data_IF_704928017012
#
_entry.id   IF_704928017012
#
_cell.length_a   1.000
_cell.length_b   1.000
_cell.length_c   1.000
_cell.angle_alpha   90.00
_cell.angle_beta   90.00
_cell.angle_gamma   90.00
#
_symmetry.space_group_name_H-M   'P 1'
#
loop_
_entity.id
_entity.type
_entity.pdbx_description
1 polymer ?
#
# COMPACT_ATOMS: atom_id res chain seq x y z
N UNK A 1 -1.12 -3.59 5.98
CA UNK A 1 -0.20 -2.48 6.05
C UNK A 1 -1.68 -1.39 5.68
N UNK A 2 -1.42 -0.82 4.43
CA UNK A 2 -2.35 0.18 4.02
C UNK A 2 -3.61 0.49 4.13
N UNK A 3 -4.55 -0.90 4.38
CA UNK A 3 -5.86 -1.14 5.38
C UNK A 3 -6.04 -0.75 6.52
N UNK A 4 -4.72 -1.34 7.51
CA UNK A 4 -4.59 -1.26 8.75
C UNK A 4 -4.75 0.49 9.14
N UNK A 5 -3.89 1.23 8.25
CA UNK A 5 -3.49 2.48 8.95
C UNK A 5 -4.61 3.48 8.22
N UNK A 6 -5.09 3.13 7.05
CA UNK A 6 -6.74 3.32 6.74
C UNK A 6 -7.67 3.62 8.08
N UNK A 7 -7.93 2.56 8.70
CA UNK A 7 -8.86 2.73 9.52
C UNK A 7 -8.44 3.30 11.03
N UNK A 8 -7.29 3.64 11.20
CA UNK A 8 -6.64 4.01 12.27
C UNK A 8 -6.49 5.62 12.01
N UNK A 9 -6.68 5.94 10.61
CA UNK A 9 -6.81 7.42 10.25
C UNK A 9 -8.59 7.90 11.04
N UNK A 10 -9.15 7.01 10.44
CA UNK A 10 -10.90 6.98 10.40
C UNK A 10 -11.00 6.93 12.17
N UNK A 11 -10.73 6.46 12.87
CA UNK A 11 -10.54 6.63 13.77
C UNK A 11 -10.29 7.61 15.02
N UNK A 12 -9.44 8.15 13.98
CA UNK A 12 -8.66 9.53 14.54
C UNK A 12 -9.70 10.84 14.15
N UNK A 13 -10.30 10.77 12.75
CA UNK A 13 -10.86 11.94 12.58
C UNK A 13 -12.60 12.04 13.32
N UNK A 14 -12.74 10.43 14.10
CA UNK A 14 -13.77 10.40 14.99
C UNK A 14 -13.57 10.95 15.96
N UNK A 15 -12.76 10.89 16.36
CA UNK A 15 -11.89 11.39 17.80
C UNK A 15 -11.90 9.88 18.80
N UNK A 16 -11.88 8.46 18.36
CA UNK A 16 -12.41 7.32 19.05
C UNK A 16 -11.05 6.73 19.26
N UNK A 17 -9.63 6.84 18.71
CA UNK A 17 -8.05 6.46 18.56
C UNK A 17 -8.19 5.90 19.74
N UNK A 18 -7.83 4.84 20.47
CA UNK A 18 -6.98 4.66 21.98
C UNK A 18 -6.10 5.33 22.33
N UNK A 19 -6.02 5.52 23.86
CA UNK A 19 -5.33 6.96 24.35
C UNK A 19 -3.79 5.52 24.88
N UNK A 20 -3.49 5.70 24.25
CA UNK A 20 -1.64 5.17 24.18
C UNK A 20 -0.32 5.82 23.72
N UNK A 21 0.36 6.07 24.88
CA UNK A 21 1.49 7.01 24.80
C UNK A 21 2.75 6.32 25.13
N UNK A 22 3.30 5.90 24.15
CA UNK A 22 5.08 5.15 23.96
C UNK A 22 5.91 6.05 24.94
N UNK A 23 6.68 5.79 25.98
CA UNK A 23 7.74 6.41 26.88
C UNK A 23 8.81 7.01 25.79
N UNK A 24 9.36 5.81 24.78
CA UNK A 24 10.44 6.21 23.99
C UNK A 24 9.85 5.87 22.88
N UNK A 25 9.46 6.60 21.95
CA UNK A 25 8.95 6.14 20.75
C UNK A 25 9.92 5.73 19.49
N UNK A 26 11.19 6.03 19.52
CA UNK A 26 12.29 6.03 18.77
C UNK A 26 13.00 4.54 19.35
N UNK A 27 12.84 4.62 20.17
CA UNK A 27 14.03 3.57 20.82
C UNK A 27 13.27 2.39 21.03
N UNK A 28 11.59 2.58 21.23
CA UNK A 28 10.63 1.42 20.88
C UNK A 28 10.89 0.72 19.41
N UNK A 29 10.92 1.49 18.88
CA UNK A 29 10.71 0.63 17.18
C UNK A 29 12.05 0.10 16.66
N UNK A 30 13.44 0.83 17.39
CA UNK A 30 14.61 0.36 17.32
C UNK A 30 14.79 -1.68 17.94
N UNK A 31 14.21 -1.55 19.45
CA UNK A 31 14.29 -2.56 20.06
C UNK A 31 13.33 -3.62 19.71
N UNK A 32 11.84 -3.13 19.30
CA UNK A 32 10.99 -4.22 18.07
C UNK A 32 12.07 -4.74 16.91
N UNK A 33 12.43 -4.22 16.59
CA UNK A 33 12.91 -4.44 14.78
C UNK A 33 14.65 -5.85 15.24
N UNK A 34 14.98 -5.28 16.60
CA UNK A 34 16.41 -6.05 16.76
C UNK A 34 15.98 -7.21 18.02
N UNK A 35 14.39 -7.20 18.16
CA UNK A 35 14.34 -8.03 19.28
C UNK A 35 14.54 -9.82 18.82
N UNK A 36 15.45 -10.58 18.79
CA UNK A 36 15.41 -12.26 18.61
C UNK A 36 14.64 -12.58 19.47
N UNK A 37 14.12 -12.34 20.38
CA UNK A 37 13.05 -13.07 21.27
C UNK A 37 11.52 -13.20 20.78
N UNK A 38 11.39 -12.14 19.40
CA UNK A 38 9.72 -11.66 20.04
C UNK A 38 9.02 -11.51 20.56
N UNK A 39 9.37 -11.41 21.80
CA UNK A 39 8.27 -10.53 23.26
C UNK A 39 8.27 -9.10 22.85
N UNK A 40 8.63 -8.55 22.05
CA UNK A 40 8.66 -7.11 21.43
C UNK A 40 8.15 -6.21 22.40
N UNK A 41 8.77 -6.02 23.96
CA UNK A 41 8.30 -5.27 24.77
C UNK A 41 8.70 -4.09 24.95
N UNK A 42 7.23 -2.81 25.19
CA UNK A 42 7.44 -1.57 24.69
C UNK A 42 6.76 -1.17 26.23
N UNK A 43 7.52 -0.34 26.43
CA UNK A 43 7.62 0.37 27.74
C UNK A 43 6.74 2.14 27.77
N UNK A 44 5.58 2.02 28.19
CA UNK A 44 4.39 3.44 28.23
C UNK A 44 4.74 4.16 29.12
N UNK A 45 3.99 5.90 28.70
CA UNK A 45 4.56 6.98 29.76
C UNK A 45 4.10 6.79 31.12
N UNK A 46 2.76 5.75 31.08
CA UNK A 46 2.55 5.58 32.73
C UNK A 46 3.42 4.20 33.17
N UNK A 47 4.15 4.01 33.06
CA UNK A 47 5.69 2.94 33.40
C UNK A 47 5.04 1.50 32.92
N UNK A 48 3.63 0.84 32.53
CA UNK A 48 3.22 -0.25 32.10
C UNK A 48 3.97 -0.76 31.08
N UNK A 49 4.40 -1.82 30.91
CA UNK A 49 4.83 -2.78 29.83
C UNK A 49 4.27 -3.67 28.97
N UNK A 50 4.05 -3.45 28.04
CA UNK A 50 2.86 -4.60 26.79
C UNK A 50 3.98 -5.03 25.63
N UNK A 51 3.39 -6.25 25.13
CA UNK A 51 3.77 -6.01 23.55
C UNK A 51 3.86 -5.41 22.49
N UNK A 52 3.82 -5.67 21.82
CA UNK A 52 3.87 -4.75 20.27
C UNK A 52 2.52 -5.48 19.98
N UNK A 53 2.57 -6.68 20.21
CA UNK A 53 0.99 -7.47 19.77
C UNK A 53 0.06 -6.94 20.20
N UNK A 54 0.25 -6.55 21.72
CA UNK A 54 -0.91 -5.81 22.05
C UNK A 54 -1.38 -4.82 22.09
N UNK A 55 -0.02 -3.84 21.13
CA UNK A 55 -0.25 -2.05 21.32
C UNK A 55 -1.35 -2.60 20.09
N UNK A 56 -1.18 -3.80 19.00
CA UNK A 56 -1.94 -3.80 17.80
C UNK A 56 -3.18 -4.05 17.83
N UNK A 57 -3.38 -5.02 18.94
CA UNK A 57 -4.72 -5.44 19.63
C UNK A 57 -5.30 -4.48 19.94
N UNK A 58 -5.30 -3.37 20.84
CA UNK A 58 -5.68 -2.43 20.95
C UNK A 58 -6.36 -1.47 20.12
N UNK A 59 -5.64 -1.05 19.45
CA UNK A 59 -6.02 -0.50 17.84
C UNK A 59 -7.17 -1.32 17.30
N UNK A 60 -6.78 -2.55 16.82
CA UNK A 60 -8.09 -3.93 16.25
C UNK A 60 -8.73 -3.58 16.82
N UNK A 61 -8.80 -3.80 18.35
CA UNK A 61 -10.30 -3.78 19.22
C UNK A 61 -11.31 -2.58 18.94
N UNK A 62 -10.50 -1.31 19.13
CA UNK A 62 -10.60 -0.34 18.58
C UNK A 62 -11.86 -0.03 16.97
N UNK A 63 -10.74 -0.71 16.21
CA UNK A 63 -11.06 -0.62 14.78
C UNK A 63 -12.47 -1.13 14.53
N UNK A 64 -12.44 -2.68 15.14
CA UNK A 64 -13.63 -3.44 15.06
C UNK A 64 -15.05 -2.97 15.84
N UNK A 65 -14.97 -1.83 16.81
CA UNK A 65 -16.00 -1.30 17.24
C UNK A 65 -16.57 -0.33 16.36
N UNK A 66 -16.25 0.50 15.70
CA UNK A 66 -16.46 1.51 14.74
C UNK A 66 -17.96 0.48 13.96
N UNK A 67 -19.12 1.60 13.87
CA UNK A 67 -20.07 1.06 13.15
C UNK A 67 -19.80 1.86 11.71
N UNK A 68 -19.82 0.52 10.67
CA UNK A 68 -19.42 1.30 9.67
C UNK A 68 -20.30 0.42 8.27
N UNK A 69 -21.39 -0.37 8.93
CA UNK A 69 -21.99 -1.49 8.16
C UNK A 69 -21.09 -2.42 7.17
N UNK A 70 -22.27 -3.14 6.49
CA UNK A 70 -21.55 -4.16 5.69
C UNK A 70 -20.30 -3.88 4.58
N UNK A 71 -19.00 -3.41 4.73
CA UNK A 71 -18.38 -2.84 3.84
C UNK A 71 -17.43 -4.34 3.46
N UNK A 72 -17.12 -5.13 2.93
CA UNK A 72 -16.44 -6.35 2.94
C UNK A 72 -15.01 -6.21 2.51
N UNK A 73 -14.56 -5.28 2.29
CA UNK A 73 -13.01 -4.30 2.57
C UNK A 73 -12.89 -4.14 3.71
N UNK A 74 -13.21 -3.86 4.15
CA UNK A 74 -12.93 -3.34 5.57
C UNK A 74 -13.07 -4.83 6.71
N UNK A 75 -14.11 -6.05 6.28
CA UNK A 75 -14.39 -6.62 7.28
C UNK A 75 -12.97 -7.77 7.00
N UNK A 76 -12.86 -7.77 5.63
CA UNK A 76 -11.52 -8.41 5.05
C UNK A 76 -10.16 -7.92 6.02
N UNK A 77 -9.89 -6.63 5.86
CA UNK A 77 -8.22 -6.45 6.22
C UNK A 77 -8.67 -6.40 7.98
N UNK A 78 -9.78 -6.46 8.86
CA UNK A 78 -9.81 -6.70 10.08
C UNK A 78 -9.34 -8.08 10.12
N UNK A 79 -10.02 -8.97 9.69
CA UNK A 79 -9.92 -10.61 9.79
C UNK A 79 -8.27 -10.73 9.47
N UNK A 80 -7.77 -9.82 8.60
CA UNK A 80 -5.86 -10.42 7.81
C UNK A 80 -5.11 -10.06 9.08
N UNK A 81 -5.70 -8.57 9.86
CA UNK A 81 -4.77 -7.80 10.92
C UNK A 81 -4.93 -8.90 12.30
N UNK A 82 -5.99 -9.47 12.44
CA UNK A 82 -5.93 -10.39 13.58
C UNK A 82 -5.38 -11.65 13.46
N UNK A 83 -5.72 -12.45 12.37
CA UNK A 83 -4.89 -13.19 11.57
C UNK A 83 -3.49 -13.30 11.56
N UNK A 84 -2.84 -12.20 11.60
CA UNK A 84 -0.98 -12.04 11.49
C UNK A 84 -1.07 -11.88 12.91
N UNK A 85 -1.85 -10.82 13.41
CA UNK A 85 -1.47 -11.18 15.26
C UNK A 85 -1.22 -12.51 15.86
N UNK A 86 -2.41 -13.50 15.83
CA UNK A 86 -2.31 -14.73 16.34
C UNK A 86 -1.50 -15.36 16.03
N UNK A 87 -0.83 -15.46 14.62
CA UNK A 87 0.03 -16.41 14.30
C UNK A 87 1.61 -15.77 14.47
N UNK A 88 2.11 -14.18 14.64
CA UNK A 88 3.14 -13.81 15.28
C UNK A 88 3.32 -13.90 16.42
N UNK A 89 2.36 -13.89 17.31
CA UNK A 89 2.20 -14.47 19.21
C UNK A 89 2.51 -15.66 18.85
N UNK A 90 2.04 -16.77 18.55
CA UNK A 90 2.00 -18.24 18.46
C UNK A 90 3.51 -18.36 17.85
N UNK A 91 3.99 -18.35 16.54
CA UNK A 91 5.16 -18.59 15.71
C UNK A 91 5.16 -17.79 14.67
N UNK A 92 6.06 -17.02 14.76
CA UNK A 92 6.55 -16.18 13.97
C UNK A 92 6.32 -16.86 12.02
N UNK A 93 6.76 -17.89 11.83
CA UNK A 93 7.35 -18.49 10.74
C UNK A 93 6.01 -19.08 10.24
N UNK A 94 4.68 -19.09 11.12
CA UNK A 94 3.31 -19.06 10.21
C UNK A 94 2.36 -18.20 9.35
N UNK A 95 3.14 -16.67 9.64
CA UNK A 95 2.81 -15.55 8.83
C UNK A 95 3.75 -15.87 7.17
N UNK A 96 4.41 -16.54 7.06
CA UNK A 96 5.94 -16.55 6.06
C UNK A 96 5.03 -16.70 4.65
N UNK A 97 3.90 -16.80 4.28
CA UNK A 97 3.33 -16.78 2.71
C UNK A 97 2.79 -15.10 3.06
N UNK A 98 2.89 -14.56 3.87
CA UNK A 98 2.22 -13.05 3.47
C UNK A 98 2.81 -11.80 4.85
N UNK A 99 4.09 -12.39 5.43
CA UNK A 99 4.49 -11.16 5.91
C UNK A 99 6.06 -11.05 5.14
N UNK A 100 6.44 -10.09 4.91
CA UNK A 100 7.66 -10.17 3.81
C UNK A 100 8.65 -10.94 4.67
N UNK A 101 8.92 -10.03 5.76
CA UNK A 101 10.48 -9.84 6.78
C UNK A 101 10.20 -11.82 7.14
N UNK A 102 9.20 -12.32 7.17
CA UNK A 102 9.30 -13.84 7.60
C UNK A 102 9.34 -14.38 6.36
N UNK A 103 8.94 -14.12 5.58
CA UNK A 103 8.73 -15.02 4.03
C UNK A 103 10.46 -14.49 3.71
N UNK A 104 11.25 -13.77 3.60
CA UNK A 104 12.70 -13.55 3.87
C UNK A 104 13.58 -14.38 4.99
N UNK A 105 13.22 -14.39 6.42
CA UNK A 105 13.66 -14.85 7.28
C UNK A 105 13.80 -16.65 7.06
N UNK A 106 12.34 -17.15 6.39
CA UNK A 106 12.77 -18.14 6.30
C UNK A 106 14.00 -18.60 4.93
N UNK A 107 13.99 -17.86 4.02
CA UNK A 107 14.78 -17.75 2.97
C UNK A 107 16.30 -18.14 3.60
N UNK A 108 16.48 -16.84 4.29
CA UNK A 108 17.94 -17.00 4.87
C UNK A 108 18.22 -17.98 5.84
N UNK A 109 17.43 -18.15 6.59
CA UNK A 109 17.62 -19.54 7.73
C UNK A 109 17.62 -21.05 6.81
N UNK A 110 17.17 -20.97 5.86
CA UNK A 110 17.18 -22.19 4.79
C UNK A 110 19.12 -21.99 4.12
N UNK A 111 19.01 -21.08 4.26
CA UNK A 111 20.68 -20.79 3.20
C UNK A 111 21.83 -20.75 4.66
N UNK A 112 21.11 -20.50 5.61
CA UNK A 112 22.24 -20.43 7.02
C UNK A 112 22.39 -21.95 7.37
N UNK A 113 20.96 -22.84 7.10
CA UNK A 113 21.76 -24.04 7.56
C UNK A 113 22.17 -25.37 6.47
N UNK A 114 22.02 -24.44 5.33
CA UNK A 114 22.64 -25.77 3.96
C UNK A 114 24.19 -25.15 3.76
N UNK A 115 24.38 -24.15 3.67
CA UNK A 115 25.39 -23.82 3.78
C UNK A 115 26.30 -23.61 4.83
N UNK A 116 26.11 -23.67 6.03
CA UNK A 116 26.40 -23.29 7.43
C UNK A 116 27.49 -21.86 7.73
N UNK A 117 26.45 -21.34 7.19
CA UNK A 117 26.90 -19.87 7.26
C UNK A 117 26.85 -19.18 8.58
N UNK A 118 27.65 -18.41 8.68
CA UNK A 118 28.05 -17.66 9.95
C UNK A 118 26.42 -16.02 9.92
N UNK A 119 25.96 -15.58 10.23
CA UNK A 119 25.15 -14.20 10.93
C UNK A 119 25.63 -13.33 9.74
N UNK A 120 27.03 -12.80 10.12
CA UNK A 120 27.55 -11.40 8.94
C UNK A 120 27.89 -12.14 8.10
N UNK A 121 27.84 -13.34 7.33
CA UNK A 121 28.25 -13.57 5.99
C UNK A 121 27.56 -12.52 4.77
N UNK A 122 28.30 -12.42 3.62
CA UNK A 122 28.17 -11.09 3.17
C UNK A 122 27.13 -12.26 2.20
N UNK A 123 27.31 -13.25 2.29
CA UNK A 123 25.92 -13.98 1.31
C UNK A 123 24.58 -14.27 1.34
N UNK A 124 24.57 -14.12 3.05
CA UNK A 124 22.86 -13.32 3.44
C UNK A 124 22.71 -12.18 2.86
N UNK A 125 23.66 -11.57 2.86
CA UNK A 125 23.18 -10.16 2.31
C UNK A 125 22.71 -9.73 1.18
N UNK A 126 23.37 -10.93 0.13
CA UNK A 126 22.93 -11.16 -1.37
C UNK A 126 21.77 -11.22 -1.36
N UNK A 127 21.18 -12.63 -0.36
CA UNK A 127 19.77 -12.83 -0.52
C UNK A 127 18.79 -12.16 0.11
N UNK A 128 19.32 -11.64 0.80
CA UNK A 128 18.26 -9.87 1.52
C UNK A 128 17.90 -8.99 0.29
N UNK A 129 18.96 -8.46 -0.36
CA UNK A 129 18.91 -7.80 -1.65
C UNK A 129 18.06 -8.30 -2.38
N UNK A 130 18.46 -9.88 -3.18
CA UNK A 130 17.79 -10.59 -4.63
C UNK A 130 16.30 -10.47 -4.10
N UNK A 131 15.88 -10.81 -2.46
CA UNK A 131 14.09 -11.18 -2.10
C UNK A 131 13.70 -9.85 -2.89
N UNK A 132 13.94 -8.52 -3.03
CA UNK A 132 13.58 -7.60 -3.55
C UNK A 132 13.55 -7.04 -4.74
N UNK A 133 14.52 -8.15 -5.38
CA UNK A 133 14.52 -7.87 -6.86
C UNK A 133 13.50 -7.87 -8.11
N UNK A 134 13.14 -6.61 -9.00
CA UNK A 134 12.09 -7.06 -9.46
C UNK A 134 12.48 -7.77 -11.11
N UNK A 135 12.92 -8.72 -10.88
CA UNK A 135 13.38 -9.26 -11.89
C UNK A 135 11.89 -10.40 -11.80
N UNK A 136 11.34 -10.56 -13.16
CA UNK A 136 10.35 -11.66 -12.73
C UNK A 136 10.79 -12.84 -12.65
N UNK A 137 12.26 -13.26 -13.47
CA UNK A 137 13.08 -14.53 -13.53
C UNK A 137 13.45 -14.67 -12.75
N UNK A 138 14.13 -14.15 -11.65
CA UNK A 138 15.21 -13.91 -10.62
C UNK A 138 15.00 -14.24 -9.48
N UNK A 139 14.12 -13.19 -9.14
CA UNK A 139 14.03 -12.48 -7.42
C UNK A 139 13.35 -13.71 -6.97
N UNK A 140 13.91 -13.23 -5.64
CA UNK A 140 13.58 -14.81 -4.75
C UNK A 140 12.18 -14.48 -4.35
N UNK A 141 11.26 -13.28 -4.09
CA UNK A 141 9.81 -13.25 -3.68
C UNK A 141 8.90 -14.19 -4.84
N UNK A 142 9.70 -14.02 -6.43
CA UNK A 142 8.63 -14.30 -7.95
C UNK A 142 8.67 -15.39 -7.34
N UNK A 143 10.39 -16.72 -7.07
CA UNK A 143 10.62 -18.20 -6.86
C UNK A 143 9.32 -18.32 -5.71
N UNK A 144 9.15 -17.96 -4.62
CA UNK A 144 8.24 -18.39 -3.77
C UNK A 144 6.53 -18.00 -4.50
N UNK A 145 6.24 -17.04 -5.03
CA UNK A 145 5.16 -17.29 -5.52
C UNK A 145 5.31 -18.18 -6.52
N UNK A 146 5.84 -18.64 -7.70
CA UNK A 146 5.74 -20.15 -8.68
C UNK A 146 5.80 -20.95 -7.96
N UNK A 147 6.51 -21.15 -6.34
CA UNK A 147 6.23 -22.62 -5.68
C UNK A 147 4.78 -22.76 -5.29
N UNK A 148 3.65 -21.15 -5.00
CA UNK A 148 2.94 -21.40 -4.30
C UNK A 148 2.92 -21.19 -2.66
N UNK A 149 3.99 -20.91 -2.44
CA UNK A 149 4.05 -20.60 -0.69
C UNK A 149 3.61 -18.79 -0.08
N UNK A 150 3.66 -17.98 -1.40
CA UNK A 150 2.84 -16.51 -0.93
C UNK A 150 1.78 -16.39 -1.32
N UNK A 151 1.11 -16.16 -0.05
CA UNK A 151 -0.55 -15.58 -0.71
C UNK A 151 -0.80 -13.96 -1.54
N UNK A 152 -1.63 -14.47 -2.63
CA UNK A 152 -1.49 -13.05 -3.09
C UNK A 152 -2.85 -12.43 -2.95
N UNK A 153 -2.92 -11.24 -3.08
CA UNK A 153 -4.49 -10.22 -2.44
C UNK A 153 -5.10 -9.64 -3.84
N UNK A 154 -3.86 -9.96 -5.08
CA UNK A 154 -4.35 -9.78 -6.44
C UNK A 154 -3.60 -10.31 -7.35
N UNK A 155 -4.62 -10.78 -8.34
CA UNK A 155 -4.09 -11.63 -9.74
C UNK A 155 -2.76 -11.08 -11.04
N UNK A 156 -2.58 -11.70 -11.47
CA UNK A 156 -1.40 -11.60 -12.89
C UNK A 156 -1.79 -10.65 -13.25
N UNK A 157 -3.46 -10.97 -13.73
CA UNK A 157 -4.63 -10.17 -14.82
C UNK A 157 -4.86 -8.48 -14.22
N UNK A 158 -4.93 -8.73 -13.33
CA UNK A 158 -5.33 -7.25 -12.41
C UNK A 158 -3.60 -6.42 -12.60
N UNK A 159 -2.89 -7.16 -12.38
CA UNK A 159 -1.85 -6.38 -12.48
C UNK A 159 -1.61 -5.88 -14.19
N UNK A 160 -1.62 -7.07 -14.57
CA UNK A 160 -1.40 -6.14 -15.75
C UNK A 160 -2.05 -5.54 -16.75
N UNK A 161 -3.41 -5.48 -16.06
CA UNK A 161 -4.26 -4.64 -16.70
C UNK A 161 -4.58 -3.16 -15.73
N UNK A 162 -3.77 -2.93 -15.03
CA UNK A 162 -3.11 -2.00 -13.89
C UNK A 162 -2.11 -1.18 -14.69
N UNK A 163 -1.45 -1.72 -15.38
CA UNK A 163 -0.05 -0.93 -15.97
C UNK A 163 -0.90 -0.23 -16.84
N UNK A 164 -1.38 -0.57 -17.65
CA UNK A 164 -2.50 0.92 -18.82
C UNK A 164 -3.51 1.20 -18.47
N UNK A 165 -4.08 0.74 -17.11
CA UNK A 165 -5.74 1.41 -16.75
C UNK A 165 -5.73 2.29 -15.75
N UNK A 166 -5.54 3.88 -15.80
CA UNK A 166 -5.59 3.95 -14.38
C UNK A 166 -6.78 3.82 -13.52
N UNK A 167 -6.95 4.03 -12.18
CA UNK A 167 -8.06 4.01 -11.08
C UNK A 167 -9.02 5.07 -11.57
N UNK A 168 -10.34 4.65 -12.12
CA UNK A 168 -11.45 5.40 -12.51
C UNK A 168 -12.07 6.14 -11.63
N UNK A 169 -12.01 5.63 -10.44
CA UNK A 169 -12.44 6.81 -9.45
C UNK A 169 -11.81 7.70 -9.00
N UNK A 170 -10.73 8.18 -9.56
CA UNK A 170 -9.33 9.07 -8.98
C UNK A 170 -9.38 9.69 -10.14
N UNK A 171 -8.76 11.33 -10.08
CA UNK A 171 -7.99 12.10 -11.09
C UNK A 171 -7.29 11.65 -11.84
N UNK A 172 -6.84 10.22 -11.45
CA UNK A 172 -5.39 9.45 -12.14
C UNK A 172 -6.10 8.68 -13.70
N UNK A 173 -7.71 8.57 -13.64
CA UNK A 173 -7.97 8.40 -14.78
C UNK A 173 -8.23 9.66 -15.93
N UNK A 174 -8.33 10.67 -15.33
CA UNK A 174 -8.36 12.01 -16.28
C UNK A 174 -6.95 11.94 -16.84
N UNK A 175 -6.08 12.24 -15.78
CA UNK A 175 -4.69 12.30 -16.50
C UNK A 175 -4.23 11.26 -17.29
N UNK A 176 -4.21 9.88 -17.00
CA UNK A 176 -3.47 8.89 -17.78
C UNK A 176 -4.49 8.22 -19.38
N UNK A 177 -5.94 9.10 -18.92
CA UNK A 177 -6.55 8.93 -20.34
C UNK A 177 -6.24 10.18 -21.39
N UNK A 178 -6.00 11.02 -20.83
CA UNK A 178 -5.18 12.50 -21.41
C UNK A 178 -3.94 11.98 -21.98
N UNK A 179 -3.32 11.19 -21.22
CA UNK A 179 -1.79 11.23 -21.58
C UNK A 179 -1.62 10.21 -22.87
N UNK A 180 -2.59 9.15 -22.92
CA UNK A 180 -2.85 8.21 -23.75
C UNK A 180 -3.17 8.31 -25.18
N UNK A 181 -4.13 9.74 -24.90
CA UNK A 181 -5.03 10.10 -26.35
C UNK A 181 -4.60 11.28 -26.77
N UNK A 182 -3.89 12.26 -26.20
CA UNK A 182 -3.67 13.34 -26.48
C UNK A 182 -1.71 13.99 -26.27
N UNK A 183 -0.75 12.95 -25.89
CA UNK A 183 0.67 13.17 -25.62
C UNK A 183 0.98 14.23 -26.31
N UNK A 184 1.06 14.25 -27.92
CA UNK A 184 1.25 15.46 -28.28
C UNK A 184 0.99 16.83 -28.06
N UNK A 185 -0.32 16.95 -27.21
CA UNK A 185 -1.14 18.51 -27.14
C UNK A 185 -0.64 18.43 -25.49
N UNK A 186 0.07 17.70 -24.73
CA UNK A 186 0.32 18.29 -23.64
C UNK A 186 1.84 19.09 -23.16
N UNK A 187 1.55 19.95 -22.54
CA UNK A 187 3.28 21.15 -22.24
C UNK A 187 3.26 20.51 -20.98
N UNK A 188 2.79 19.92 -19.86
CA UNK A 188 2.67 19.79 -18.76
C UNK A 188 1.65 18.78 -18.13
N UNK A 189 2.43 18.01 -17.02
CA UNK A 189 1.46 17.09 -16.34
C UNK A 189 2.24 17.23 -15.27
N UNK A 190 1.08 17.22 -13.93
CA UNK A 190 1.53 17.39 -12.46
C UNK A 190 0.03 16.28 -11.58
N UNK A 191 0.65 16.34 -10.51
CA UNK A 191 -0.57 15.42 -9.84
C UNK A 191 -2.23 16.24 -9.67
N UNK A 192 -2.23 17.97 -9.84
CA UNK A 192 -3.10 18.45 -9.30
C UNK A 192 -3.29 19.20 -10.58
N UNK A 193 -2.77 18.99 -11.94
CA UNK A 193 -3.17 20.14 -12.98
C UNK A 193 -2.21 18.90 -14.62
N UNK A 194 -2.77 19.40 -15.33
CA UNK A 194 -2.28 19.49 -16.67
C UNK A 194 -2.64 20.50 -17.17
N UNK A 195 -1.65 20.91 -18.44
CA UNK A 195 -1.95 21.79 -19.45
C UNK A 195 -1.64 21.34 -20.25
N UNK A 196 -2.34 21.38 -21.58
CA UNK A 196 -2.94 21.39 -23.29
C UNK A 196 -2.17 22.29 -23.80
N UNK A 197 -1.61 22.54 -24.63
CA UNK A 197 -1.18 23.17 -25.64
C UNK A 197 -0.85 22.67 -27.17
N UNK A 198 -1.87 23.73 -28.00
CA UNK A 198 -1.11 23.53 -29.67
C UNK A 198 -0.95 24.80 -30.23
N UNK A 199 -0.87 25.15 -31.18
CA UNK A 199 -0.38 26.65 -32.34
C UNK A 199 -1.71 27.36 -32.20
N UNK A 200 -3.23 26.95 -31.40
CA UNK A 200 -4.17 27.72 -31.51
C UNK A 200 -3.97 28.39 -30.34
N UNK A 201 -4.01 27.43 -29.44
CA UNK A 201 -4.41 27.83 -27.66
C UNK A 201 -4.03 26.88 -26.59
N UNK A 202 -3.67 27.62 -25.34
CA UNK A 202 -3.48 26.94 -24.66
C UNK A 202 -4.40 26.62 -23.08
N UNK A 203 -4.64 25.69 -22.99
CA UNK A 203 -5.60 25.47 -21.88
C UNK A 203 -4.88 24.35 -20.39
N UNK A 204 -5.42 25.51 -19.59
CA UNK A 204 -4.89 24.26 -17.89
C UNK A 204 -6.23 23.77 -17.40
N UNK A 205 -5.65 22.90 -16.86
CA UNK A 205 -7.26 22.04 -16.21
C UNK A 205 -6.41 21.54 -14.87
N UNK A 206 -7.44 22.34 -14.04
CA UNK A 206 -7.06 22.03 -12.52
C UNK A 206 -7.74 20.26 -11.96
N UNK A 207 -7.23 19.82 -11.19
CA UNK A 207 -7.61 18.42 -10.78
C UNK A 207 -7.35 18.88 -8.93
N UNK A 208 -8.08 19.03 -8.28
CA UNK A 208 -7.95 19.82 -6.85
C UNK A 208 -8.60 18.19 -5.88
N UNK A 209 -9.30 17.72 -6.52
CA UNK A 209 -10.29 16.98 -6.27
C UNK A 209 -9.72 15.22 -6.31
N UNK A 210 -9.17 14.89 -4.91
CA UNK A 210 -8.42 13.51 -5.33
C UNK A 210 -9.56 11.90 -6.18
N UNK A 211 -10.78 12.30 -5.58
CA UNK A 211 -11.56 11.09 -6.16
C UNK A 211 -12.70 11.78 -5.64
N UNK A 212 -13.91 10.95 -6.37
CA UNK A 212 -15.32 11.04 -5.68
C UNK A 212 -15.57 12.22 -6.21
N UNK A 213 -16.06 13.27 -7.23
CA UNK A 213 -16.42 14.35 -7.07
C UNK A 213 -17.34 14.54 -8.65
N UNK A 214 -17.88 15.48 -8.71
CA UNK A 214 -19.04 15.70 -10.06
C UNK A 214 -18.50 16.09 -10.91
N UNK A 215 -17.65 17.20 -10.74
CA UNK A 215 -16.57 18.12 -11.93
C UNK A 215 -15.52 16.56 -12.57
N UNK A 216 -14.91 16.13 -11.42
CA UNK A 216 -14.12 14.89 -11.95
C UNK A 216 -14.82 13.84 -12.71
N UNK A 217 -15.79 13.60 -12.42
CA UNK A 217 -16.93 12.46 -13.06
C UNK A 217 -17.16 13.33 -14.33
N UNK A 218 -17.63 14.22 -14.13
CA UNK A 218 -17.46 15.13 -15.87
C UNK A 218 -16.70 14.94 -17.20
N UNK A 219 -14.88 15.77 -15.97
CA UNK A 219 -13.70 15.75 -16.69
C UNK A 219 -13.25 14.34 -17.31
N UNK A 220 -13.31 12.90 -16.49
CA UNK A 220 -13.44 11.60 -17.17
C UNK A 220 -14.03 11.44 -18.15
N UNK A 221 -15.09 11.40 -18.33
CA UNK A 221 -16.36 11.13 -19.22
C UNK A 221 -15.91 11.96 -20.10
N UNK A 222 -15.24 13.15 -20.01
CA UNK A 222 -14.84 13.62 -21.42
C UNK A 222 -13.54 13.11 -22.45
N UNK A 223 -12.67 12.84 -21.30
CA UNK A 223 -11.52 12.11 -21.49
C UNK A 223 -11.87 10.31 -21.88
N UNK A 224 -12.85 10.25 -21.70
CA UNK A 224 -13.02 8.44 -22.42
C UNK A 224 -13.97 8.69 -23.79
N UNK A 225 -14.69 10.19 -23.75
CA UNK A 225 -15.83 9.80 -24.87
C UNK A 225 -15.49 10.83 -26.31
N UNK A 226 -14.59 12.15 -25.96
CA UNK A 226 -14.33 13.43 -27.02
C UNK A 226 -13.48 12.18 -27.72
N UNK A 227 -14.18 12.80 -29.22
CA UNK A 227 -13.48 11.93 -30.33
C UNK A 227 -12.23 12.25 -30.75
N UNK A 228 -11.48 13.96 -30.74
CA UNK A 228 -10.98 14.25 -31.34
C UNK A 228 -10.43 15.20 -30.19
N UNK A 229 -9.03 15.74 -30.11
CA UNK A 229 -7.94 16.64 -29.42
C UNK A 229 -9.54 18.27 -29.32
N UNK A 230 -10.21 19.05 -30.30
CA UNK A 230 -10.59 20.03 -30.80
C UNK A 230 -12.24 19.59 -29.98
N UNK A 231 -12.40 18.59 -29.91
CA UNK A 231 -14.08 18.53 -29.68
C UNK A 231 -13.88 18.03 -27.98
N UNK A 232 -12.50 17.34 -27.55
CA UNK A 232 -12.55 17.28 -26.15
C UNK A 232 -11.84 18.44 -25.61
N UNK A 233 -11.09 19.48 -26.28
CA UNK A 233 -11.02 20.93 -25.48
C UNK A 233 -11.93 21.48 -25.03
N UNK A 234 -12.95 21.36 -26.44
CA UNK A 234 -14.24 22.19 -25.87
C UNK A 234 -15.06 21.56 -24.96
N UNK A 235 -15.35 20.14 -24.66
CA UNK A 235 -16.08 19.53 -23.81
C UNK A 235 -15.24 20.06 -22.32
N UNK A 236 -13.90 19.94 -22.01
CA UNK A 236 -13.48 20.03 -20.72
C UNK A 236 -13.87 21.89 -20.74
N UNK A 237 -13.92 23.22 -21.65
CA UNK A 237 -14.64 23.98 -21.77
C UNK A 237 -15.34 24.24 -20.98
N UNK A 238 -16.35 23.27 -21.33
CA UNK A 238 -17.71 24.01 -20.14
C UNK A 238 -17.62 23.30 -18.70
N UNK A 239 -16.68 22.70 -18.17
CA UNK A 239 -16.91 21.97 -17.15
C UNK A 239 -16.14 22.84 -16.51
N UNK A 240 -17.04 23.61 -15.49
CA UNK A 240 -16.57 24.24 -14.69
C UNK A 240 -15.88 23.90 -13.41
#
# INVERSE_FOLDING_TARGET
>A
KIGTTSLILDLIERGEVPQLEIAQPVDANKSISRDPTYDWIIELKDGRKISAIDVQRIYLKAAAGTDSGTDEDRQWILREWESVLNDLERDVMLARDRVDWVGKKLLLNALQEEEKLSLSDPWLQSIDLEYHSVDLERGLYYELIRQGTMRRVVTEEDIKRSIFNPPETTRAFFRGRSVARFNDEISSIQWDEIVFANHLQTRRVVLPEAASDARLSALNHAARNGKDFSEFIRAIGVIG
#
